data_IF_208309487775
#
_entry.id   IF_208309487775
#
_cell.length_a   1.000
_cell.length_b   1.000
_cell.length_c   1.000
_cell.angle_alpha   90.00
_cell.angle_beta   90.00
_cell.angle_gamma   90.00
#
_symmetry.space_group_name_H-M   'P 1'
#
loop_
_entity.id
_entity.type
_entity.pdbx_description
1 polymer ?
#
# COMPACT_ATOMS: atom_id res chain seq x y z
N UNK A 1 -0.44 -3.38 -24.92
CA UNK A 1 0.54 -3.54 -23.61
C UNK A 1 -0.24 -4.63 -22.48
N UNK A 2 0.14 -5.68 -21.84
CA UNK A 2 -0.48 -6.56 -20.81
C UNK A 2 0.13 -5.96 -19.76
N UNK A 3 -1.07 -6.42 -18.79
CA UNK A 3 -0.97 -5.84 -17.32
C UNK A 3 0.41 -6.05 -16.61
N UNK A 4 0.58 -7.13 -16.81
CA UNK A 4 2.03 -7.07 -16.29
C UNK A 4 3.20 -6.68 -16.82
N UNK A 5 3.03 -6.02 -17.87
CA UNK A 5 4.14 -5.18 -18.62
C UNK A 5 4.03 -3.92 -18.29
N UNK A 6 2.25 -3.79 -18.00
CA UNK A 6 2.00 -1.99 -17.34
C UNK A 6 2.68 -2.04 -16.24
N UNK A 7 2.44 -2.92 -15.04
CA UNK A 7 3.38 -3.12 -13.72
C UNK A 7 4.73 -3.10 -13.63
N UNK A 8 5.60 -3.80 -14.48
CA UNK A 8 6.71 -3.85 -14.67
C UNK A 8 7.46 -2.67 -15.15
N UNK A 9 6.73 -1.69 -16.10
CA UNK A 9 7.23 -0.36 -16.51
C UNK A 9 7.12 0.93 -15.33
N UNK A 10 6.21 -0.04 -14.31
CA UNK A 10 5.29 1.15 -13.43
C UNK A 10 6.89 0.98 -12.43
N UNK A 11 7.33 -0.20 -11.84
CA UNK A 11 8.61 -0.74 -11.09
C UNK A 11 9.46 -0.50 -12.05
N UNK A 12 10.13 -0.43 -12.77
CA UNK A 12 11.33 -0.08 -13.58
C UNK A 12 11.34 1.87 -13.31
N UNK A 13 10.63 2.44 -13.50
CA UNK A 13 10.29 3.71 -13.30
C UNK A 13 10.41 4.46 -11.97
N UNK A 14 9.64 3.41 -10.77
CA UNK A 14 10.01 3.81 -9.70
C UNK A 14 11.61 3.36 -9.12
N UNK A 15 12.29 2.11 -9.59
CA UNK A 15 13.78 1.97 -9.54
C UNK A 15 14.54 3.46 -10.13
N UNK A 16 14.17 3.60 -11.03
CA UNK A 16 15.18 4.37 -11.85
C UNK A 16 15.00 5.76 -10.89
N UNK A 17 13.66 5.88 -10.33
CA UNK A 17 13.49 7.38 -9.30
C UNK A 17 14.47 6.89 -8.54
N UNK A 18 14.05 6.11 -7.55
CA UNK A 18 15.14 6.36 -6.00
C UNK A 18 16.91 5.96 -6.36
N UNK A 19 17.37 5.63 -7.63
CA UNK A 19 18.76 5.75 -8.19
C UNK A 19 18.99 6.80 -8.36
N UNK A 20 17.90 7.40 -8.42
CA UNK A 20 18.56 9.45 -8.49
C UNK A 20 19.33 10.19 -7.29
N UNK A 21 18.97 9.49 -5.99
CA UNK A 21 19.00 9.56 -4.87
C UNK A 21 18.39 10.78 -4.07
N UNK A 22 16.93 11.09 -4.85
CA UNK A 22 15.99 11.71 -4.23
C UNK A 22 15.27 10.56 -3.51
N UNK A 23 14.78 9.18 -3.15
CA UNK A 23 14.47 8.69 -2.89
C UNK A 23 14.79 8.11 -1.03
N UNK A 24 14.14 6.85 -0.64
CA UNK A 24 14.63 6.75 0.65
C UNK A 24 15.74 5.81 0.99
N UNK A 25 16.16 5.54 0.14
CA UNK A 25 17.64 4.86 -0.15
C UNK A 25 18.72 5.31 0.00
N UNK A 26 19.54 4.97 1.25
CA UNK A 26 21.17 5.96 1.25
C UNK A 26 21.57 6.35 0.49
N UNK A 27 22.38 7.37 0.57
CA UNK A 27 23.46 7.73 -0.57
C UNK A 27 24.55 6.83 -0.34
N UNK A 28 25.30 6.53 0.76
CA UNK A 28 26.30 5.05 1.18
C UNK A 28 25.84 3.37 0.57
N UNK A 29 24.62 3.32 0.21
CA UNK A 29 24.32 2.26 -0.63
C UNK A 29 23.67 2.59 -1.93
N UNK A 30 23.82 3.66 -2.32
CA UNK A 30 23.38 3.73 -4.17
C UNK A 30 23.87 3.19 -4.90
N UNK A 31 24.83 3.06 -4.36
CA UNK A 31 25.59 2.70 -5.87
C UNK A 31 25.85 1.42 -6.27
N UNK A 32 25.31 0.03 -5.18
CA UNK A 32 25.43 -0.49 -5.15
C UNK A 32 23.50 -1.30 -5.51
N UNK A 33 22.79 -0.14 -5.50
CA UNK A 33 21.53 -0.37 -5.44
C UNK A 33 20.96 -0.40 -7.55
N UNK A 34 20.48 -2.11 -7.50
CA UNK A 34 20.07 -2.44 -8.43
C UNK A 34 18.71 -2.89 -8.79
N UNK A 35 17.70 -1.98 -7.66
CA UNK A 35 16.12 -1.85 -7.72
C UNK A 35 15.74 -2.65 -6.16
N UNK A 36 14.80 -2.21 -6.14
CA UNK A 36 14.04 -2.77 -5.62
C UNK A 36 13.77 -4.53 -5.80
N UNK A 37 12.76 -5.24 -4.76
CA UNK A 37 12.81 -6.77 -5.14
C UNK A 37 10.98 -7.00 -4.93
N UNK A 38 10.56 -7.60 -5.81
CA UNK A 38 9.14 -7.82 -6.09
C UNK A 38 8.40 -9.24 -6.15
N UNK A 39 7.27 -9.65 -6.03
CA UNK A 39 6.76 -10.42 -6.61
C UNK A 39 6.65 -10.07 -8.31
N UNK A 40 6.51 -11.70 -8.48
CA UNK A 40 6.28 -11.50 -9.85
C UNK A 40 4.44 -10.91 -10.36
N UNK A 41 4.03 -10.34 -11.21
CA UNK A 41 3.01 -9.41 -11.23
C UNK A 41 1.68 -10.66 -11.47
N UNK A 42 1.07 -10.35 -10.46
CA UNK A 42 -0.69 -11.27 -10.33
C UNK A 42 -1.84 -10.49 -10.91
N UNK A 43 -2.34 -10.48 -12.01
CA UNK A 43 -3.73 -10.34 -11.92
C UNK A 43 -5.08 -10.47 -11.43
N UNK A 44 -4.72 -11.83 -10.77
CA UNK A 44 -5.63 -12.48 -9.60
C UNK A 44 -5.46 -11.45 -8.25
N UNK A 45 -4.62 -10.72 -7.80
CA UNK A 45 -4.51 -9.74 -6.79
C UNK A 45 -4.49 -8.03 -7.51
N UNK A 46 -5.49 -8.00 -8.54
CA UNK A 46 -6.22 -6.98 -8.93
C UNK A 46 -7.62 -6.55 -8.76
N UNK A 47 -8.05 -5.79 -7.92
CA UNK A 47 -9.46 -5.61 -7.54
C UNK A 47 -10.24 -4.04 -7.83
N UNK A 48 -11.31 -4.47 -8.32
CA UNK A 48 -12.68 -3.28 -8.66
C UNK A 48 -13.28 -3.61 -7.72
N UNK A 49 -13.17 -2.37 -6.55
CA UNK A 49 -13.71 -3.39 -5.53
C UNK A 49 -15.08 -1.65 -5.03
N UNK A 50 -16.13 -1.93 -4.40
CA UNK A 50 -17.08 -1.02 -4.27
C UNK A 50 -16.55 -0.29 -2.76
N UNK A 51 -16.43 0.80 -2.89
CA UNK A 51 -15.98 1.69 -2.16
C UNK A 51 -17.42 2.01 -1.10
N UNK A 52 -17.26 1.78 0.37
CA UNK A 52 -18.37 1.78 1.63
C UNK A 52 -17.84 3.06 2.35
N UNK A 53 -18.55 4.15 1.47
CA UNK A 53 -18.23 5.58 2.31
C UNK A 53 -18.29 5.36 4.12
N UNK A 54 -17.76 5.82 5.22
CA UNK A 54 -17.85 6.52 5.99
C UNK A 54 -18.85 7.38 6.42
N UNK A 55 -20.02 7.01 7.37
CA UNK A 55 -20.62 8.28 7.51
C UNK A 55 -20.71 9.52 7.36
N UNK A 56 -20.76 10.96 7.40
CA UNK A 56 -19.59 12.07 7.30
C UNK A 56 -19.69 12.21 8.84
N UNK A 57 -20.24 12.11 9.47
CA UNK A 57 -20.31 12.28 10.70
C UNK A 57 -19.09 11.20 11.71
N UNK A 58 -18.44 10.52 10.62
CA UNK A 58 -17.48 9.06 10.61
C UNK A 58 -16.19 9.83 10.35
N UNK A 59 -16.22 10.47 9.27
CA UNK A 59 -14.69 11.39 8.94
C UNK A 59 -14.00 11.27 10.17
N UNK A 60 -14.22 10.45 11.07
CA UNK A 60 -13.30 10.41 12.08
C UNK A 60 -11.91 10.99 11.88
N UNK A 61 -11.47 11.55 12.43
CA UNK A 61 -9.88 11.88 12.67
C UNK A 61 -9.54 10.12 13.10
N UNK A 62 -9.29 9.46 12.23
CA UNK A 62 -8.02 7.90 12.50
C UNK A 62 -6.91 8.37 12.84
N UNK A 63 -6.27 8.36 14.18
CA UNK A 63 -5.08 8.99 14.69
C UNK A 63 -4.31 7.21 14.04
N UNK A 64 -3.78 7.35 13.01
CA UNK A 64 -2.62 6.24 12.77
C UNK A 64 -1.55 6.19 13.66
N UNK A 65 -1.46 5.69 14.34
CA UNK A 65 0.04 5.24 15.21
C UNK A 65 1.38 4.85 14.14
N UNK A 66 2.41 5.79 14.64
CA UNK A 66 3.97 5.50 13.83
C UNK A 66 4.96 5.04 14.45
N UNK A 67 5.60 4.45 13.77
CA UNK A 67 7.15 3.77 14.25
C UNK A 67 8.13 4.76 14.87
N UNK A 68 7.79 6.25 15.09
CA UNK A 68 8.68 6.96 15.84
C UNK A 68 7.29 7.44 16.95
N UNK A 69 6.48 7.09 17.18
CA UNK A 69 5.42 7.51 18.48
C UNK A 69 4.88 8.72 18.13
N UNK A 70 5.00 9.38 16.83
CA UNK A 70 4.22 10.66 16.64
C UNK A 70 3.15 10.18 15.55
N UNK A 71 1.60 10.68 15.96
CA UNK A 71 0.62 9.97 15.48
C UNK A 71 0.45 11.17 14.31
N UNK A 72 -0.32 10.23 13.15
CA UNK A 72 -0.42 10.62 11.64
C UNK A 72 -1.96 11.10 11.92
N UNK A 73 -2.40 11.64 11.90
CA UNK A 73 -4.58 11.90 11.66
C UNK A 73 -4.74 12.01 10.31
N UNK A 74 -5.58 11.30 9.79
CA UNK A 74 -6.20 10.73 8.33
C UNK A 74 -7.69 10.48 8.78
N UNK A 75 -8.26 10.80 7.35
CA UNK A 75 -10.09 11.01 7.54
C UNK A 75 -9.91 9.20 7.63
N UNK A 76 -10.69 8.67 8.24
CA UNK A 76 -11.43 7.01 7.76
C UNK A 76 -11.92 7.20 7.03
N UNK A 77 -12.27 7.40 5.55
CA UNK A 77 -12.55 7.70 4.32
C UNK A 77 -14.21 6.28 3.89
N UNK A 78 -13.60 5.31 4.48
CA UNK A 78 -14.43 4.40 4.39
C UNK A 78 -13.52 2.89 4.41
N UNK A 79 -14.34 1.81 4.07
CA UNK A 79 -14.12 0.34 3.84
C UNK A 79 -14.14 0.02 2.26
N UNK A 80 -13.00 -1.28 2.17
CA UNK A 80 -13.64 -1.86 1.13
C UNK A 80 -13.32 -3.63 1.59
N UNK A 81 -13.85 -3.99 0.83
CA UNK A 81 -14.24 -5.80 0.90
C UNK A 81 -13.28 -6.59 0.09
N UNK A 82 -12.34 -6.84 0.22
CA UNK A 82 -11.29 -8.12 -0.57
C UNK A 82 -11.48 -9.07 -0.45
N UNK A 83 -11.49 -9.82 -1.89
CA UNK A 83 -11.95 -11.22 -2.00
C UNK A 83 -10.33 -12.25 -1.63
N UNK A 84 -10.41 -12.99 -0.61
CA UNK A 84 -8.73 -13.48 -0.53
C UNK A 84 -8.78 -15.16 -0.50
N UNK A 85 -8.02 -16.01 -0.47
CA UNK A 85 -8.13 -17.57 -0.67
C UNK A 85 -9.40 -17.85 0.41
N UNK A 86 -9.13 -17.81 1.63
CA UNK A 86 -9.99 -18.12 3.10
C UNK A 86 -10.97 -18.02 2.81
N UNK A 87 -11.18 -16.52 2.11
CA UNK A 87 -12.48 -15.65 3.21
C UNK A 87 -12.68 -14.21 2.19
N UNK A 88 -13.47 -13.19 2.80
CA UNK A 88 -13.27 -11.84 2.26
C UNK A 88 -12.88 -10.85 3.65
N UNK A 89 -11.92 -9.88 3.40
CA UNK A 89 -12.17 -9.12 4.32
C UNK A 89 -12.06 -7.79 4.51
N UNK A 90 -12.58 -6.90 5.29
CA UNK A 90 -12.41 -5.59 5.37
C UNK A 90 -11.45 -4.76 5.80
N UNK A 91 -11.09 -4.03 4.58
CA UNK A 91 -9.85 -3.15 4.93
C UNK A 91 -10.43 -1.64 5.10
N UNK A 92 -10.13 -0.98 6.05
CA UNK A 92 -10.23 0.34 5.95
C UNK A 92 -9.36 1.32 5.27
N UNK A 93 -9.74 2.29 4.51
CA UNK A 93 -9.59 3.11 3.65
C UNK A 93 -8.92 4.74 4.06
N UNK A 94 -8.05 5.47 3.84
CA UNK A 94 -7.74 6.64 4.64
C UNK A 94 -7.79 7.67 3.72
N UNK A 95 -7.71 9.06 4.01
CA UNK A 95 -7.74 10.10 2.47
C UNK A 95 -7.27 11.16 3.96
N UNK A 96 -6.41 12.55 3.02
CA UNK A 96 -6.02 13.29 3.71
C UNK A 96 -7.69 13.91 4.55
N UNK A 97 -7.16 14.81 5.63
CA UNK A 97 -8.65 15.25 6.70
C UNK A 97 -8.84 16.53 5.25
N UNK A 98 -10.41 16.81 5.53
CA UNK A 98 -11.07 17.86 4.79
C UNK A 98 -10.66 17.69 3.20
N UNK A 99 -10.37 16.21 2.57
CA UNK A 99 -10.75 15.96 1.08
C UNK A 99 -11.83 14.85 1.35
N UNK A 100 -13.22 15.84 0.34
CA UNK A 100 -14.26 15.04 0.04
C UNK A 100 -13.92 14.14 -1.03
N UNK A 101 -13.63 14.30 -1.90
CA UNK A 101 -13.42 13.82 -2.90
C UNK A 101 -12.07 13.39 -3.50
N UNK A 102 -11.31 12.25 -2.59
CA UNK A 102 -10.15 12.10 -2.85
C UNK A 102 -9.88 11.80 -4.06
N UNK A 103 -8.63 11.44 -5.25
CA UNK A 103 -8.75 10.58 -6.36
C UNK A 103 -7.64 9.33 -5.72
N UNK A 104 -7.48 9.63 -5.03
CA UNK A 104 -6.65 8.12 -4.22
C UNK A 104 -6.84 8.05 -2.80
N UNK A 105 -7.14 6.54 -2.45
CA UNK A 105 -6.86 6.43 -0.77
C UNK A 105 -6.04 5.78 -0.72
N UNK A 106 -5.29 5.90 0.70
CA UNK A 106 -4.19 5.21 1.36
C UNK A 106 -4.60 4.19 1.73
N UNK A 107 -4.30 2.95 1.76
CA UNK A 107 -4.68 1.81 2.12
C UNK A 107 -3.55 0.93 3.16
N UNK A 108 -2.88 1.34 4.40
CA UNK A 108 -2.01 0.17 5.00
C UNK A 108 -2.05 -0.97 5.58
N UNK A 109 -1.55 -1.87 4.98
CA UNK A 109 -2.33 -3.03 5.88
C UNK A 109 -0.86 -3.73 5.85
N UNK A 110 -1.24 -5.51 6.64
CA UNK A 110 -0.47 -6.21 7.00
C UNK A 110 -0.47 -7.30 6.93
N UNK A 111 0.46 -8.54 6.20
CA UNK A 111 -0.50 -9.60 6.11
C UNK A 111 0.75 -10.95 6.43
N UNK A 112 0.29 -11.99 6.06
CA UNK A 112 0.97 -12.81 6.50
C UNK A 112 2.54 -12.79 6.41
N UNK A 113 2.52 -12.44 4.91
CA UNK A 113 3.97 -12.40 4.66
C UNK A 113 5.15 -11.58 5.35
N UNK A 114 4.27 -10.52 6.32
CA UNK A 114 5.28 -9.24 6.86
C UNK A 114 6.44 -10.08 8.49
N UNK A 115 7.36 -9.34 8.03
CA UNK A 115 7.97 -10.28 9.05
C UNK A 115 8.80 -11.01 8.19
N UNK A 116 8.96 -11.46 7.19
CA UNK A 116 9.06 -12.97 6.81
C UNK A 116 9.81 -12.61 5.41
N UNK A 117 8.41 -12.48 4.76
CA UNK A 117 9.39 -12.03 2.59
C UNK A 117 8.82 -10.84 2.48
N UNK A 118 8.01 -9.57 3.41
CA UNK A 118 8.30 -8.69 3.42
C UNK A 118 8.13 -8.15 4.62
N UNK A 119 8.25 -5.97 4.65
CA UNK A 119 8.33 -5.47 5.37
C UNK A 119 7.88 -5.86 7.04
N UNK A 120 8.45 -5.98 8.02
CA UNK A 120 7.61 -6.09 9.22
C UNK A 120 6.47 -5.33 9.93
N UNK A 121 6.43 -4.15 9.73
CA UNK A 121 5.18 -2.86 9.91
C UNK A 121 4.07 -3.13 8.52
N UNK A 122 4.39 -3.48 7.59
CA UNK A 122 3.50 -3.92 6.87
C UNK A 122 3.70 -2.71 5.24
N UNK A 123 2.71 -2.68 4.64
CA UNK A 123 2.82 -2.74 3.59
C UNK A 123 1.64 -1.24 2.97
N UNK A 124 2.31 -0.32 2.37
CA UNK A 124 1.24 0.47 1.78
C UNK A 124 0.28 0.78 0.68
N UNK A 125 -0.76 0.95 0.21
CA UNK A 125 -1.20 0.79 -1.56
C UNK A 125 -1.89 2.19 -1.43
N UNK A 126 -1.46 2.54 -2.97
CA UNK A 126 -2.33 4.14 -2.96
C UNK A 126 -3.36 3.67 -4.08
N UNK A 127 -4.55 3.65 -3.38
CA UNK A 127 -5.59 2.82 -4.44
C UNK A 127 -6.27 3.91 -5.12
N UNK A 128 -6.26 3.91 -6.45
CA UNK A 128 -7.27 4.71 -7.35
C UNK A 128 -8.89 4.95 -6.41
N UNK A 129 -9.04 6.34 -6.65
CA UNK A 129 -10.88 5.96 -6.68
C UNK A 129 -11.14 6.63 -7.76
N UNK A 130 -12.67 5.79 -8.41
CA UNK A 130 -12.82 6.07 -9.51
C UNK A 130 -14.34 5.66 -9.46
N UNK A 131 -15.50 6.18 -10.26
CA UNK A 131 -17.16 5.53 -10.66
C UNK A 131 -17.13 4.58 -11.17
N UNK A 132 -18.38 3.74 -10.87
CA UNK A 132 -18.49 2.89 -11.90
C UNK A 132 -19.42 3.34 -13.02
N UNK A 133 -20.42 2.97 -13.82
CA UNK A 133 -20.73 3.19 -15.04
C UNK A 133 -22.32 4.17 -14.57
N UNK A 134 -22.48 3.24 -12.97
CA UNK A 134 -23.90 3.91 -12.20
C UNK A 134 -23.68 5.25 -11.51
N UNK A 135 -22.21 5.42 -11.26
CA UNK A 135 -22.20 6.63 -10.31
C UNK A 135 -21.57 5.88 -9.36
N UNK A 136 -21.07 4.75 -8.63
CA UNK A 136 -21.47 4.16 -7.44
C UNK A 136 -19.67 4.21 -6.92
N UNK A 137 -19.24 4.75 -6.22
CA UNK A 137 -17.77 4.92 -5.81
C UNK A 137 -17.48 3.87 -5.99
N UNK A 138 -16.04 3.27 -6.44
CA UNK A 138 -15.53 2.05 -6.69
C UNK A 138 -13.35 2.68 -6.55
N UNK A 139 -12.76 1.65 -5.95
CA UNK A 139 -11.68 1.61 -5.51
C UNK A 139 -10.61 0.16 -6.36
N UNK A 140 -9.32 0.97 -6.64
CA UNK A 140 -8.88 -0.17 -7.47
C UNK A 140 -8.19 -0.58 -6.59
N UNK A 141 -7.86 -1.53 -6.07
CA UNK A 141 -7.22 -2.27 -4.93
C UNK A 141 -6.34 -3.22 -5.66
N UNK A 142 -5.23 -2.87 -6.15
CA UNK A 142 -3.63 -3.69 -6.74
C UNK A 142 -2.77 -3.76 -5.82
N UNK A 143 -2.24 -5.05 -5.59
CA UNK A 143 -1.67 -5.22 -4.40
C UNK A 143 -0.23 -5.50 -5.50
N UNK A 144 -0.01 -5.80 -6.21
CA UNK A 144 0.91 -5.41 -7.39
C UNK A 144 1.43 -4.09 -7.26
N UNK A 145 1.16 -3.33 -6.65
CA UNK A 145 1.64 -2.05 -6.36
C UNK A 145 1.89 -1.27 -4.96
N UNK A 146 1.56 -2.68 -4.28
CA UNK A 146 1.89 -2.70 -2.84
C UNK A 146 3.12 -2.48 -2.61
N UNK A 147 3.88 -1.32 -1.83
CA UNK A 147 5.07 -1.12 -1.70
C UNK A 147 5.40 -0.75 -0.19
N UNK A 148 6.65 -0.63 0.33
CA UNK A 148 6.99 -0.67 1.63
C UNK A 148 7.06 1.31 1.81
N UNK A 149 6.84 1.29 3.28
CA UNK A 149 7.17 2.47 3.93
C UNK A 149 8.61 3.23 3.38
N UNK A 150 8.46 4.20 3.64
CA UNK A 150 9.89 4.92 3.32
C UNK A 150 11.04 4.24 5.15
N UNK A 151 10.33 4.02 5.98
CA UNK A 151 10.83 3.30 7.40
C UNK A 151 11.49 1.69 6.76
N UNK A 152 11.22 1.22 5.85
CA UNK A 152 12.12 0.30 5.58
C UNK A 152 13.39 0.10 5.07
N UNK A 153 13.77 0.96 4.42
CA UNK A 153 14.66 1.78 3.93
C UNK A 153 15.61 2.46 4.28
N UNK A 154 15.28 3.36 5.38
CA UNK A 154 16.48 3.98 5.88
C UNK A 154 15.63 5.01 7.93
N UNK A 155 16.70 5.11 8.72
CA UNK A 155 15.87 5.41 9.96
C UNK A 155 15.46 7.25 9.84
N UNK A 156 14.99 7.70 10.39
CA UNK A 156 14.36 8.88 10.14
C UNK A 156 13.32 9.33 9.71
N UNK A 157 12.13 8.35 8.84
CA UNK A 157 10.83 8.81 8.18
C UNK A 157 9.51 8.05 9.47
N UNK A 158 8.79 9.29 9.34
CA UNK A 158 7.44 8.70 10.47
C UNK A 158 6.77 8.14 9.56
N UNK A 159 6.13 7.00 9.69
CA UNK A 159 5.56 6.38 8.80
C UNK A 159 4.56 5.73 9.34
N UNK A 160 2.92 5.53 8.81
CA UNK A 160 1.79 5.02 9.98
C UNK A 160 2.06 3.65 9.51
N UNK A 161 1.44 2.97 11.09
CA UNK A 161 1.33 1.19 11.42
C UNK A 161 -0.16 1.01 10.91
N UNK A 162 -0.20 -0.08 10.00
CA UNK A 162 -1.65 -0.25 9.81
C UNK A 162 -2.49 -0.48 10.61
N UNK A 163 -3.60 -0.17 10.78
CA UNK A 163 -4.37 -0.65 12.32
C UNK A 163 -5.09 -1.89 12.08
N UNK A 164 -5.04 -2.29 12.78
CA UNK A 164 -5.91 -3.93 13.38
C UNK A 164 -6.35 -4.32 12.50
N UNK A 165 -7.80 -3.54 11.84
CA UNK A 165 -8.67 -3.99 11.14
C UNK A 165 -8.08 -4.39 9.70
N UNK A 166 -6.93 -3.83 9.19
CA UNK A 166 -6.45 -4.09 7.98
C UNK A 166 -5.16 -5.20 8.30
N UNK A 167 -4.98 -5.93 9.09
CA UNK A 167 -4.42 -7.21 9.08
C UNK A 167 -5.04 -8.50 8.25
N UNK A 168 -5.03 -8.47 7.43
CA UNK A 168 -5.09 -9.70 7.04
C UNK A 168 -3.74 -10.98 7.33
N UNK A 169 -5.26 -11.90 7.64
CA UNK A 169 -4.22 -13.23 7.97
C UNK A 169 -3.64 -14.19 6.88
N UNK A 170 -3.83 -13.73 5.60
CA UNK A 170 -3.50 -14.64 4.56
C UNK A 170 -2.14 -13.97 4.15
N UNK A 171 -1.22 -14.51 2.90
CA UNK A 171 -0.13 -14.46 2.60
C UNK A 171 -0.81 -13.84 0.99
N UNK A 172 -0.11 -11.98 1.33
CA UNK A 172 -0.35 -11.43 -0.24
C UNK A 172 0.89 -11.63 -0.93
N UNK A 173 1.13 -12.43 -1.69
CA UNK A 173 2.60 -12.64 -2.70
C UNK A 173 2.30 -11.82 -3.62
N UNK A 174 1.64 -10.67 -4.03
CA UNK A 174 1.93 -9.54 -4.46
C UNK A 174 2.78 -7.80 -4.18
N UNK A 175 3.44 -7.02 -5.34
CA UNK A 175 4.00 -6.30 -4.69
C UNK A 175 5.49 -5.81 -4.54
N UNK A 176 5.80 -5.58 -3.85
CA UNK A 176 7.39 -5.48 -3.11
C UNK A 176 7.48 -6.22 -1.91
N UNK A 177 8.39 -6.97 -1.95
CA UNK A 177 8.99 -7.94 -1.12
C UNK A 177 10.87 -7.58 -0.48
N UNK A 178 10.91 -8.27 0.33
CA UNK A 178 12.55 -8.19 0.71
C UNK A 178 13.02 -8.72 -0.05
N UNK A 179 14.56 -8.42 0.02
CA UNK A 179 15.53 -9.46 -1.14
C UNK A 179 16.04 -10.27 -0.38
N UNK A 180 15.65 -11.65 -1.25
CA UNK A 180 16.51 -13.02 -0.91
C UNK A 180 17.32 -12.89 -0.52
N UNK A 181 18.05 -13.28 0.72
CA UNK A 181 19.79 -13.21 1.15
C UNK A 181 19.91 -14.35 0.25
N UNK A 182 21.08 -14.43 -0.37
CA UNK A 182 21.54 -15.68 -0.98
C UNK A 182 22.37 -15.94 0.33
N UNK A 183 22.11 -17.17 0.75
CA UNK A 183 22.35 -18.35 1.76
C UNK A 183 23.87 -18.87 0.96
#
# INVERSE_FOLDING_TARGET
MGYCEDVQEFRDRKDAHFRTGKGPIPEDVLDEFTGLSYYGADRGMSYVLPLTRAALDTSAEFTLETNTGEPRVMACYGTVTVPMLEGEYTLSVFAPLGEDAPQRVFIPFRDATSGNETYGAGRYLDAPVAQDEAGNPIVNVDFNMAYHPYCAYSDGWTCPLPPRENWLPEAVRAGERLPVQAN
#
